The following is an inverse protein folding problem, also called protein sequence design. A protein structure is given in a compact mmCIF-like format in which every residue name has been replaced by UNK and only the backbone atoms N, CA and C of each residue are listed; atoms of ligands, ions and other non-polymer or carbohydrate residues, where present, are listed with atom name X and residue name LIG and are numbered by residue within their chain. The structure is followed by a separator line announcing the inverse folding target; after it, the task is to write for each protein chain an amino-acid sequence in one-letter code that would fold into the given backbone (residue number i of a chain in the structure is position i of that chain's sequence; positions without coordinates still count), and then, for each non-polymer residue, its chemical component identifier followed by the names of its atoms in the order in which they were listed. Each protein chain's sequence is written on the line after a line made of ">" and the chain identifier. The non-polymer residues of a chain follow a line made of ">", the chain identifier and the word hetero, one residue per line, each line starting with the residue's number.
data_IF_155926909564
#
_entry.id   IF_155926909564
#
_cell.length_a   1.000
_cell.length_b   1.000
_cell.length_c   1.000
_cell.angle_alpha   90.00
_cell.angle_beta   90.00
_cell.angle_gamma   90.00
#
_symmetry.space_group_name_H-M   'P 1'
#
loop_
_entity.id
_entity.type
_entity.pdbx_description
1 polymer ?
#
# COMPACT_ATOMS: atom_id res chain seq x y z
N UNK A 1 12.37 -0.95 7.60
CA UNK A 1 12.88 -2.11 6.99
C UNK A 1 14.42 -2.83 7.07
N UNK A 2 14.18 -4.02 7.29
CA UNK A 2 15.42 -5.00 7.58
C UNK A 2 16.39 -4.70 6.53
N UNK A 3 17.61 -4.56 6.92
CA UNK A 3 18.80 -4.46 6.49
C UNK A 3 19.66 -5.49 5.90
N UNK A 4 19.83 -6.02 4.50
CA UNK A 4 20.72 -7.04 4.79
C UNK A 4 22.15 -7.23 4.91
N UNK A 5 22.63 -5.36 5.69
CA UNK A 5 23.75 -5.61 5.65
C UNK A 5 24.17 -5.89 7.32
N UNK A 6 22.91 -6.05 7.87
CA UNK A 6 23.41 -6.07 9.17
C UNK A 6 23.24 -7.73 9.46
N UNK A 7 24.64 -7.94 9.61
CA UNK A 7 24.65 -9.89 10.40
C UNK A 7 23.49 -10.79 11.01
N UNK A 8 23.66 -9.75 12.37
CA UNK A 8 22.89 -10.61 13.13
C UNK A 8 21.24 -10.37 12.77
N UNK A 9 20.56 -9.56 11.58
CA UNK A 9 19.40 -10.37 11.08
C UNK A 9 19.46 -11.20 9.86
N UNK A 10 20.56 -11.90 9.66
CA UNK A 10 20.66 -12.63 8.90
C UNK A 10 19.28 -13.60 8.47
N UNK A 11 18.55 -14.21 9.72
CA UNK A 11 17.36 -15.03 9.10
C UNK A 11 16.56 -14.45 9.99
N UNK A 12 16.09 -12.59 9.31
CA UNK A 12 15.21 -12.86 10.21
C UNK A 12 13.92 -12.91 8.92
N UNK A 13 14.12 -13.12 7.60
CA UNK A 13 13.34 -13.73 6.77
C UNK A 13 14.23 -14.46 6.02
N UNK A 14 13.18 -14.99 4.97
CA UNK A 14 13.42 -16.22 4.13
C UNK A 14 14.64 -15.26 3.28
N UNK A 15 13.82 -14.50 2.40
CA UNK A 15 14.91 -13.50 1.81
C UNK A 15 16.61 -13.17 2.50
N UNK A 16 16.09 -12.72 3.39
CA UNK A 16 17.77 -12.50 4.41
C UNK A 16 18.30 -13.70 4.39
N UNK A 17 18.15 -15.12 4.60
CA UNK A 17 18.65 -15.89 5.00
C UNK A 17 19.53 -16.81 3.64
N UNK A 18 18.66 -16.34 2.51
CA UNK A 18 19.20 -16.83 1.21
C UNK A 18 20.15 -15.40 0.65
N UNK A 19 19.74 -14.57 0.83
CA UNK A 19 20.78 -13.56 0.51
C UNK A 19 22.27 -13.61 0.88
N UNK A 20 22.49 -13.62 2.07
CA UNK A 20 23.26 -14.37 3.42
C UNK A 20 24.00 -15.66 2.77
N UNK A 21 23.17 -16.39 2.17
CA UNK A 21 24.09 -17.79 2.39
C UNK A 21 24.54 -17.69 0.46
N UNK A 22 23.90 -16.78 -0.64
CA UNK A 22 25.01 -16.20 -1.96
C UNK A 22 26.35 -15.27 -1.61
N UNK A 23 25.88 -14.44 0.03
CA UNK A 23 27.31 -13.64 -0.16
C UNK A 23 28.58 -14.62 0.51
N UNK A 24 27.69 -15.70 1.65
CA UNK A 24 28.67 -16.66 2.02
C UNK A 24 29.55 -17.69 0.84
N UNK A 25 28.58 -17.85 -0.16
CA UNK A 25 29.11 -18.17 -1.23
C UNK A 25 30.06 -17.73 -2.29
N UNK A 26 30.41 -16.43 -1.55
CA UNK A 26 30.92 -15.52 -3.00
C UNK A 26 30.16 -14.92 -4.07
N UNK A 27 29.20 -15.41 -4.02
CA UNK A 27 27.78 -15.03 -5.68
C UNK A 27 27.35 -13.65 -5.63
N UNK A 28 27.68 -13.23 -6.71
CA UNK A 28 27.40 -11.31 -7.10
C UNK A 28 25.51 -12.08 -7.03
N UNK A 29 24.82 -10.79 -6.40
CA UNK A 29 23.12 -10.84 -6.79
C UNK A 29 22.90 -9.26 -6.88
N UNK A 30 22.01 -9.02 -7.56
CA UNK A 30 21.10 -8.01 -7.63
C UNK A 30 19.63 -8.13 -6.77
N UNK A 31 19.65 -7.27 -6.00
CA UNK A 31 17.82 -7.14 -5.63
C UNK A 31 17.11 -5.90 -6.27
N UNK A 32 16.63 -6.36 -7.11
CA UNK A 32 15.13 -6.03 -7.77
C UNK A 32 14.28 -5.54 -7.41
N UNK A 33 13.36 -4.45 -7.16
CA UNK A 33 12.00 -4.49 -7.00
C UNK A 33 11.09 -3.99 -7.76
N UNK A 34 9.98 -4.35 -8.63
CA UNK A 34 9.08 -3.83 -9.35
C UNK A 34 7.17 -4.22 -8.96
N UNK A 35 6.44 -3.29 -9.99
CA UNK A 35 5.48 -3.53 -9.97
C UNK A 35 5.23 -4.45 -10.76
N UNK A 36 4.59 -5.55 -10.14
CA UNK A 36 3.84 -6.87 -11.00
C UNK A 36 2.59 -6.74 -11.47
N UNK A 37 1.28 -6.03 -10.44
CA UNK A 37 0.18 -5.85 -10.55
C UNK A 37 -0.22 -4.56 -10.17
N UNK A 38 -0.97 -3.48 -10.79
CA UNK A 38 -2.11 -2.74 -9.79
C UNK A 38 -3.50 -3.34 -9.83
N UNK A 39 -3.81 -3.66 -8.64
CA UNK A 39 -5.05 -4.53 -9.03
C UNK A 39 -5.76 -3.52 -8.09
N UNK A 40 -7.63 -3.63 -7.77
CA UNK A 40 -8.49 -3.17 -6.54
C UNK A 40 -8.30 -3.51 -5.25
N UNK A 41 -8.22 -3.29 -4.16
CA UNK A 41 -8.38 -3.71 -2.57
C UNK A 41 -9.86 -4.19 -2.53
N UNK A 42 -9.73 -4.37 -1.59
CA UNK A 42 -11.11 -4.98 -1.01
C UNK A 42 -12.91 -4.29 -1.40
N UNK A 43 -13.38 -5.14 -1.82
CA UNK A 43 -15.10 -4.83 -2.22
C UNK A 43 -15.89 -5.44 -1.42
N UNK A 44 -16.68 -4.23 -1.04
CA UNK A 44 -17.87 -4.72 -0.14
C UNK A 44 -19.45 -5.47 -0.68
N UNK A 45 -19.16 -5.09 -2.59
CA UNK A 45 -20.08 -5.20 -2.88
C UNK A 45 -19.71 -6.70 -3.58
N UNK A 46 -18.53 -7.26 -4.48
CA UNK A 46 -18.04 -8.77 -4.43
C UNK A 46 -17.84 -9.35 -3.43
N UNK A 47 -17.38 -9.04 -1.97
CA UNK A 47 -16.52 -9.28 -1.17
C UNK A 47 -15.21 -9.85 -1.47
N UNK A 48 -14.50 -9.70 -2.68
CA UNK A 48 -13.13 -10.06 -2.92
C UNK A 48 -12.05 -9.13 -2.78
N UNK A 49 -11.33 -9.38 -2.52
CA UNK A 49 -10.03 -8.58 -2.43
C UNK A 49 -8.94 -8.84 -3.63
N UNK A 50 -8.97 -8.26 -4.48
CA UNK A 50 -8.22 -8.27 -5.97
C UNK A 50 -6.92 -8.13 -5.57
N UNK A 51 -6.58 -7.38 -4.82
CA UNK A 51 -5.20 -7.23 -3.97
C UNK A 51 -4.75 -8.45 -3.60
N UNK A 52 -5.12 -8.97 -2.97
CA UNK A 52 -5.24 -9.66 -1.71
C UNK A 52 -5.01 -11.38 -3.08
N UNK A 53 -5.95 -11.55 -3.43
CA UNK A 53 -5.69 -12.45 -4.61
C UNK A 53 -4.61 -12.55 -5.79
N UNK A 54 -4.39 -11.58 -6.20
CA UNK A 54 -2.80 -11.34 -7.11
C UNK A 54 -1.58 -11.51 -6.05
N UNK A 55 -1.56 -10.92 -5.09
CA UNK A 55 -0.27 -11.26 -4.37
C UNK A 55 -0.40 -12.58 -4.29
N UNK A 56 -1.65 -13.06 -3.52
CA UNK A 56 -1.33 -14.81 -3.39
C UNK A 56 -0.98 -15.60 -4.88
N UNK A 57 -1.84 -15.62 -6.08
CA UNK A 57 -1.18 -15.96 -7.36
C UNK A 57 0.21 -15.76 -7.47
N UNK A 58 0.63 -14.71 -7.38
CA UNK A 58 1.94 -14.89 -7.76
C UNK A 58 2.69 -15.35 -6.65
N UNK A 59 2.97 -14.98 -5.48
CA UNK A 59 3.43 -16.20 -4.28
C UNK A 59 3.46 -17.15 -4.70
N UNK A 60 2.39 -17.65 -5.10
CA UNK A 60 2.01 -19.69 -5.58
C UNK A 60 2.92 -19.80 -7.05
N UNK A 61 2.79 -18.98 -7.92
CA UNK A 61 3.25 -19.38 -8.93
C UNK A 61 4.83 -18.80 -8.72
N UNK A 62 4.84 -18.15 -8.26
CA UNK A 62 6.89 -18.11 -8.58
C UNK A 62 7.72 -19.44 -7.94
N UNK A 63 8.21 -20.30 -8.77
CA UNK A 63 8.97 -21.67 -8.25
C UNK A 63 10.56 -21.27 -9.20
N UNK A 64 11.04 -21.61 -7.63
CA UNK A 64 11.06 -22.06 -6.91
C UNK A 64 10.46 -21.28 -5.29
N UNK A 65 9.33 -21.40 -4.53
CA UNK A 65 9.19 -20.03 -3.73
C UNK A 65 10.14 -19.93 -2.63
N UNK A 66 10.58 -18.55 -2.28
CA UNK A 66 11.36 -18.86 -1.50
C UNK A 66 10.48 -19.05 0.29
N UNK A 67 9.53 -18.16 0.09
CA UNK A 67 8.37 -18.55 1.10
C UNK A 67 7.98 -19.90 1.37
N UNK A 68 8.36 -20.53 2.45
CA UNK A 68 7.68 -21.68 2.83
C UNK A 68 6.35 -21.51 3.79
N UNK A 69 5.65 -19.80 4.61
CA UNK A 69 4.48 -20.22 5.28
C UNK A 69 3.64 -20.10 4.83
N UNK A 70 3.00 -20.79 5.76
CA UNK A 70 1.37 -21.02 5.23
C UNK A 70 0.67 -19.67 5.10
N UNK A 71 1.09 -17.96 5.52
CA UNK A 71 0.44 -17.01 5.91
C UNK A 71 0.02 -16.30 5.03
N UNK A 72 0.04 -17.41 3.33
CA UNK A 72 -0.50 -17.09 2.15
C UNK A 72 -2.25 -17.43 2.22
N UNK A 73 -2.52 -18.19 2.91
CA UNK A 73 -3.99 -19.31 3.12
C UNK A 73 -4.86 -17.94 4.22
N UNK A 74 -4.22 -17.02 5.13
CA UNK A 74 -4.45 -16.17 6.03
C UNK A 74 -5.78 -14.85 5.32
N UNK A 75 -6.21 -15.10 6.27
CA UNK A 75 -7.87 -13.97 5.68
C UNK A 75 -7.42 -12.37 5.25
N UNK A 76 -7.88 -12.09 4.72
CA UNK A 76 -7.74 -10.67 3.86
C UNK A 76 -7.73 -9.51 5.03
N UNK A 77 -6.42 -9.43 5.15
CA UNK A 77 -6.63 -7.89 6.12
C UNK A 77 -7.32 -6.62 5.84
N UNK A 78 -7.29 -6.27 4.44
CA UNK A 78 -8.12 -5.22 3.94
C UNK A 78 -10.11 -5.14 4.07
N UNK A 79 -10.46 -6.76 4.55
CA UNK A 79 -11.55 -6.43 5.17
C UNK A 79 -12.17 -6.18 6.23
N UNK A 80 -10.89 -5.86 7.43
CA UNK A 80 -11.16 -5.09 8.80
C UNK A 80 -11.60 -3.91 8.25
N UNK A 81 -11.18 -2.76 7.33
CA UNK A 81 -11.67 -1.82 7.49
C UNK A 81 -13.27 -1.64 7.41
N UNK A 82 -13.72 -2.10 6.53
CA UNK A 82 -14.87 -2.42 6.21
C UNK A 82 -16.02 -3.22 7.20
N UNK A 83 -15.43 -3.15 8.32
CA UNK A 83 -16.23 -3.69 9.79
C UNK A 83 -16.81 -2.46 10.33
N UNK A 84 -18.02 -3.09 10.60
CA UNK A 84 -18.89 -2.18 11.46
C UNK A 84 -18.34 -1.23 12.25
N UNK A 85 -17.63 -1.87 13.06
CA UNK A 85 -16.95 -1.67 14.47
C UNK A 85 -16.17 -0.08 13.97
N UNK A 86 -15.81 -0.25 12.73
CA UNK A 86 -14.51 0.68 12.10
C UNK A 86 -15.30 2.10 12.09
N UNK A 87 -16.27 1.71 11.90
CA UNK A 87 -17.34 2.88 11.14
C UNK A 87 -17.44 4.25 11.91
N UNK A 88 -16.58 4.87 13.16
CA UNK A 88 -16.49 5.60 13.60
C UNK A 88 -15.28 6.60 12.83
N UNK A 89 -14.33 5.43 12.87
CA UNK A 89 -13.15 6.30 12.02
C UNK A 89 -12.77 7.02 10.71
N UNK A 90 -13.82 6.27 10.14
CA UNK A 90 -13.96 7.18 8.47
C UNK A 90 -14.96 8.03 8.27
N UNK A 91 -15.04 8.85 9.46
CA UNK A 91 -16.45 9.86 9.54
C UNK A 91 -15.34 11.41 10.09
N UNK A 92 -14.05 11.06 10.68
CA UNK A 92 -12.73 12.04 10.75
C UNK A 92 -12.34 13.16 10.03
N UNK A 93 -12.38 12.19 8.74
CA UNK A 93 -11.54 12.45 7.51
C UNK A 93 -12.20 13.89 6.22
N UNK A 94 -13.85 14.10 6.47
CA UNK A 94 -14.33 15.16 6.26
C UNK A 94 -14.82 16.14 7.06
N UNK A 95 -14.74 16.16 8.03
CA UNK A 95 -15.17 17.28 9.50
C UNK A 95 -13.97 18.64 9.38
N UNK A 96 -13.59 18.52 8.46
CA UNK A 96 -12.82 20.09 8.41
C UNK A 96 -13.24 20.92 7.34
N UNK A 97 -14.97 20.67 7.54
CA UNK A 97 -15.42 22.12 6.78
C UNK A 97 -15.27 23.16 8.11
N UNK A 98 -14.43 24.25 7.37
CA UNK A 98 -13.79 25.37 8.74
C UNK A 98 -15.16 26.56 8.50
N UNK A 99 -15.63 26.03 10.01
CA UNK A 99 -17.13 26.92 10.10
C UNK A 99 -16.28 28.24 10.84
N UNK A 100 -15.37 29.17 10.24
CA UNK A 100 -15.56 30.58 11.50
C UNK A 100 -15.94 31.45 10.28
N UNK A 101 -17.07 32.19 10.34
CA UNK A 101 -17.62 33.56 9.28
C UNK A 101 -17.84 34.74 10.47
N UNK A 102 -17.76 36.20 9.64
CA UNK A 102 -17.88 36.84 10.19
C UNK A 102 -16.44 37.84 10.70
N UNK A 103 -16.07 39.25 10.62
CA UNK A 103 -16.62 40.01 9.76
C UNK A 103 -15.37 40.75 9.60
N UNK A 104 -15.20 41.04 8.29
CA UNK A 104 -14.17 42.25 7.92
C UNK A 104 -14.11 42.55 6.43
N UNK A 105 -15.11 43.12 6.17
CA UNK A 105 -15.13 43.70 4.20
C UNK A 105 -13.46 44.55 4.19
N UNK A 106 -12.82 44.38 2.72
CA UNK A 106 -12.87 45.51 2.08
C UNK A 106 -12.02 44.87 0.94
N UNK A 107 -12.77 45.71 -0.11
CA UNK A 107 -12.11 46.19 -1.24
C UNK A 107 -12.30 44.78 -2.71
N UNK A 108 -12.63 45.12 -3.97
CA UNK A 108 -12.99 44.82 -4.81
C UNK A 108 -11.84 44.77 -5.85
N UNK A 109 -11.59 43.97 -6.76
CA UNK A 109 -11.12 44.64 -8.03
C UNK A 109 -11.45 42.79 -9.30
N UNK A 110 -11.63 43.02 -10.45
CA UNK A 110 -12.55 42.33 -11.34
C UNK A 110 -10.83 41.63 -12.00
N UNK A 111 -11.65 39.92 -12.23
CA UNK A 111 -11.53 39.62 -13.74
C UNK A 111 -10.69 39.59 -14.84
N UNK A 112 -10.33 38.33 -15.87
CA UNK A 112 -11.24 37.29 -16.10
C UNK A 112 -10.95 35.92 -15.64
N UNK A 113 -10.99 35.43 -16.11
CA UNK A 113 -11.69 33.57 -16.86
C UNK A 113 -10.78 33.21 -17.49
N UNK A 114 -10.35 31.71 -17.37
CA UNK A 114 -9.69 30.83 -17.76
C UNK A 114 -9.04 29.49 -17.43
N UNK A 115 -10.42 28.60 -16.59
CA UNK A 115 -10.14 26.98 -16.15
C UNK A 115 -9.81 26.16 -17.64
N UNK A 116 -8.94 25.20 -17.46
CA UNK A 116 -9.63 23.50 -17.32
C UNK A 116 -9.01 22.99 -16.47
N UNK A 117 -10.53 22.34 -15.81
CA UNK A 117 -10.21 21.14 -14.80
C UNK A 117 -8.89 20.24 -14.84
N UNK A 118 -8.35 19.70 -13.98
CA UNK A 118 -7.48 18.57 -14.03
C UNK A 118 -8.36 18.04 -12.66
N UNK A 119 -8.53 16.66 -13.69
CA UNK A 119 -9.37 15.11 -12.98
C UNK A 119 -8.39 14.55 -12.07
N UNK A 120 -8.03 15.37 -10.72
CA UNK A 120 -7.25 14.26 -9.99
C UNK A 120 -7.53 12.80 -9.28
N UNK A 121 -7.55 11.88 -10.08
CA UNK A 121 -7.45 10.44 -9.83
C UNK A 121 -6.67 10.21 -8.33
N UNK A 122 -7.19 9.68 -7.28
CA UNK A 122 -6.83 9.68 -5.84
C UNK A 122 -6.58 8.18 -5.64
N UNK A 123 -4.96 8.13 -6.64
CA UNK A 123 -3.55 7.71 -6.05
C UNK A 123 -3.24 7.20 -5.16
N UNK A 124 -3.52 5.91 -3.77
CA UNK A 124 -3.45 5.83 -2.65
C UNK A 124 -1.62 5.18 -3.40
N UNK A 125 -0.95 5.60 -3.40
CA UNK A 125 0.72 5.30 -3.13
C UNK A 125 0.94 4.66 -1.93
N UNK A 126 0.73 3.27 -1.78
CA UNK A 126 1.13 3.17 -0.46
C UNK A 126 2.94 2.09 -1.08
N UNK A 127 3.51 3.04 -0.35
CA UNK A 127 5.54 2.41 -0.08
C UNK A 127 5.25 1.50 0.29
N UNK A 128 6.03 0.35 -0.10
CA UNK A 128 6.63 -0.56 0.93
C UNK A 128 7.81 -1.12 0.75
#
# INVERSE_FOLDING_TARGET
>A
MSSFRLHHKKSATALSEHAWKLKDNKKDFKISWEIIEKSAAYSTKTKKCNLCLSEKYFIVEEKPALNKRKEILSTCMHTRKYLLKNAKESRRTNDKVDLDGHDGANEIEAVPDDAPEEDGEKHCVVHR
#
